data_IF_996955539466
#
_entry.id   IF_996955539466
#
_cell.length_a   1.000
_cell.length_b   1.000
_cell.length_c   1.000
_cell.angle_alpha   90.00
_cell.angle_beta   90.00
_cell.angle_gamma   90.00
#
_symmetry.space_group_name_H-M   'P 1'
#
loop_
_entity.id
_entity.type
_entity.pdbx_description
1 polymer ?
#
# COMPACT_ATOMS: atom_id res chain seq x y z
N UNK A 1 -71.21 13.08 -5.14
CA UNK A 1 -69.53 13.09 -5.51
C UNK A 1 -69.55 12.33 -4.67
N UNK A 2 -69.26 10.61 -4.93
CA UNK A 2 -68.29 9.34 -4.17
C UNK A 2 -67.03 10.01 -4.38
N UNK A 3 -66.53 10.03 -2.82
CA UNK A 3 -65.23 10.17 -2.46
C UNK A 3 -64.43 8.89 -2.90
N UNK A 4 -64.12 8.44 -3.83
CA UNK A 4 -63.38 6.83 -4.06
C UNK A 4 -62.40 7.07 -2.84
N UNK A 5 -62.61 6.75 -1.82
CA UNK A 5 -61.02 6.23 -1.01
C UNK A 5 -60.50 5.23 -1.62
N UNK A 6 -58.97 5.94 -2.30
CA UNK A 6 -57.86 5.52 -2.97
C UNK A 6 -57.48 4.16 -1.94
N UNK A 7 -57.13 3.22 -2.54
CA UNK A 7 -56.93 2.24 -1.79
C UNK A 7 -55.62 2.12 -0.53
N UNK A 8 -55.47 2.49 0.78
CA UNK A 8 -54.76 2.33 1.76
C UNK A 8 -53.31 1.35 0.91
N UNK A 9 -53.39 0.39 0.78
CA UNK A 9 -52.65 -0.61 -0.23
C UNK A 9 -51.60 0.39 -0.57
N UNK A 10 -51.54 1.52 -1.48
CA UNK A 10 -51.11 2.64 -2.89
C UNK A 10 -50.61 3.24 -1.81
N UNK A 11 -50.75 3.85 -0.88
CA UNK A 11 -50.00 4.58 0.45
C UNK A 11 -49.13 3.88 1.01
N UNK A 12 -49.43 3.05 1.30
CA UNK A 12 -48.50 1.87 2.30
C UNK A 12 -47.04 1.46 1.29
N UNK A 13 -48.01 0.99 -0.10
CA UNK A 13 -46.82 0.86 -0.97
C UNK A 13 -45.84 1.68 -1.75
N UNK A 14 -46.34 2.77 -1.58
CA UNK A 14 -45.69 4.55 -1.92
C UNK A 14 -44.35 5.01 -0.77
N UNK A 15 -45.12 4.54 0.10
CA UNK A 15 -44.32 4.64 1.99
C UNK A 15 -42.97 3.70 1.96
N UNK A 16 -43.62 2.40 1.67
CA UNK A 16 -42.25 1.20 1.42
C UNK A 16 -41.56 1.60 0.46
N UNK A 17 -41.70 2.17 -0.94
CA UNK A 17 -40.65 2.33 -1.78
C UNK A 17 -39.24 3.33 -1.52
N UNK A 18 -40.40 5.02 -0.96
CA UNK A 18 -39.37 5.58 -0.38
C UNK A 18 -38.03 5.41 0.43
N UNK A 19 -38.82 4.68 1.56
CA UNK A 19 -37.91 3.97 2.77
C UNK A 19 -37.00 2.68 1.86
N UNK A 20 -37.56 1.93 1.13
CA UNK A 20 -36.58 0.87 0.06
C UNK A 20 -35.46 2.14 -0.14
N UNK A 21 -35.89 3.03 -0.92
CA UNK A 21 -34.80 3.89 -1.63
C UNK A 21 -33.82 4.15 -0.87
N UNK A 22 -34.48 5.07 0.64
CA UNK A 22 -33.21 5.56 1.50
C UNK A 22 -32.50 4.61 2.21
N UNK A 23 -33.03 3.35 2.48
CA UNK A 23 -32.32 2.16 2.87
C UNK A 23 -31.37 1.72 1.77
N UNK A 24 -31.68 1.41 0.73
CA UNK A 24 -30.62 1.53 -0.39
C UNK A 24 -29.43 2.78 -0.25
N UNK A 25 -29.85 3.70 -0.59
CA UNK A 25 -28.79 4.81 -0.43
C UNK A 25 -28.16 4.77 0.95
N UNK A 26 -28.81 4.36 1.88
CA UNK A 26 -27.77 4.61 3.06
C UNK A 26 -26.91 3.73 3.18
N UNK A 27 -27.53 2.41 2.70
CA UNK A 27 -26.48 1.24 2.26
C UNK A 27 -25.29 1.78 1.18
N UNK A 28 -25.46 1.78 0.29
CA UNK A 28 -24.54 2.29 -0.50
C UNK A 28 -23.34 3.53 -0.03
N UNK A 29 -24.09 4.63 0.38
CA UNK A 29 -23.47 6.05 0.75
C UNK A 29 -22.81 5.10 1.82
N UNK A 30 -22.52 4.34 3.13
CA UNK A 30 -22.05 3.94 4.00
C UNK A 30 -20.75 2.75 3.82
N UNK A 31 -21.28 1.97 2.86
CA UNK A 31 -20.02 0.92 2.20
C UNK A 31 -18.85 2.19 1.29
N UNK A 32 -19.54 2.91 0.37
CA UNK A 32 -18.76 3.59 0.04
C UNK A 32 -17.55 4.65 0.85
N UNK A 33 -18.09 5.03 2.09
CA UNK A 33 -17.59 6.17 2.82
C UNK A 33 -16.74 5.27 3.97
N UNK A 34 -16.93 3.60 4.72
CA UNK A 34 -16.44 2.67 5.57
C UNK A 34 -14.96 2.85 4.31
N UNK A 35 -15.16 2.21 3.34
CA UNK A 35 -13.89 2.03 1.85
C UNK A 35 -13.07 3.07 1.73
N UNK A 36 -13.40 4.36 1.78
CA UNK A 36 -12.79 5.43 1.81
C UNK A 36 -12.35 5.77 2.87
N UNK A 37 -12.87 5.57 3.71
CA UNK A 37 -12.11 5.89 5.23
C UNK A 37 -10.81 4.69 6.09
N UNK A 38 -11.08 3.19 5.18
CA UNK A 38 -9.93 2.42 5.44
C UNK A 38 -8.72 2.94 4.47
N UNK A 39 -9.16 3.24 3.48
CA UNK A 39 -7.92 3.70 2.04
C UNK A 39 -6.99 4.74 2.81
N UNK A 40 -7.93 5.67 3.36
CA UNK A 40 -6.98 7.28 3.51
C UNK A 40 -6.31 6.42 4.90
N UNK A 41 -6.44 5.14 5.97
CA UNK A 41 -5.37 5.89 6.75
C UNK A 41 -4.40 4.39 6.09
N UNK A 42 -4.77 3.89 4.95
CA UNK A 42 -3.15 2.88 4.55
C UNK A 42 -2.62 3.68 3.53
N UNK A 43 -2.91 5.67 3.33
CA UNK A 43 -2.34 6.68 2.71
C UNK A 43 -3.24 6.83 1.24
N UNK A 44 -4.40 6.33 1.05
CA UNK A 44 -5.48 6.69 0.21
C UNK A 44 -5.93 5.48 -0.63
N UNK A 45 -6.59 5.88 -1.47
CA UNK A 45 -7.24 4.84 -2.43
C UNK A 45 -5.94 4.51 -3.48
N UNK A 46 -6.19 3.12 -3.76
CA UNK A 46 -5.48 2.24 -4.51
C UNK A 46 -5.94 2.67 -6.11
N UNK A 47 -4.98 3.00 -7.27
CA UNK A 47 -5.07 2.69 -8.29
C UNK A 47 -4.66 1.79 -9.33
N UNK A 48 -4.74 0.55 -9.61
CA UNK A 48 -4.21 -0.04 -10.66
C UNK A 48 -3.44 0.88 -11.62
N UNK A 49 -2.34 0.59 -11.65
CA UNK A 49 -1.04 1.09 -12.67
C UNK A 49 -1.49 0.26 -14.05
N UNK A 50 -2.31 0.34 -15.38
CA UNK A 50 -2.11 -0.46 -16.35
C UNK A 50 -1.08 -0.19 -17.18
N UNK A 51 -0.37 -0.94 -17.59
CA UNK A 51 1.25 -1.17 -18.19
C UNK A 51 1.76 0.13 -18.96
N UNK A 52 1.71 1.51 -18.87
CA UNK A 52 1.77 2.79 -19.68
C UNK A 52 2.71 3.33 -18.83
N UNK A 53 2.82 2.97 -17.54
CA UNK A 53 3.88 3.55 -16.67
C UNK A 53 3.16 4.89 -15.81
N UNK A 54 3.94 5.77 -14.94
CA UNK A 54 3.43 6.80 -14.52
C UNK A 54 2.78 7.91 -15.62
N UNK A 55 1.14 8.28 -15.01
CA UNK A 55 0.69 9.12 -15.96
C UNK A 55 0.31 10.45 -15.25
N UNK A 56 -0.03 11.49 -15.54
CA UNK A 56 -0.29 12.58 -14.98
C UNK A 56 -1.11 12.73 -14.21
N UNK A 57 -2.79 11.70 -14.38
CA UNK A 57 -3.40 11.88 -13.72
C UNK A 57 -3.75 10.96 -12.71
N UNK A 58 -2.53 9.87 -12.27
CA UNK A 58 -1.82 9.06 -10.91
C UNK A 58 -0.98 9.75 -10.00
N UNK A 59 -0.29 11.24 -10.33
CA UNK A 59 0.18 11.96 -9.13
C UNK A 59 -0.50 12.21 -8.27
N UNK A 60 0.30 11.98 -7.21
CA UNK A 60 -0.28 11.92 -5.88
C UNK A 60 -1.00 10.84 -5.13
N UNK A 61 -1.54 10.05 -5.95
CA UNK A 61 -2.32 8.89 -5.69
C UNK A 61 -1.07 7.41 -4.99
N UNK A 62 -1.98 6.55 -4.07
CA UNK A 62 -1.74 5.35 -4.38
C UNK A 62 -2.11 4.44 -5.38
N UNK A 63 -0.63 3.53 -5.84
CA UNK A 63 -0.70 3.05 -7.26
C UNK A 63 -0.17 1.81 -6.96
N UNK A 64 -1.12 0.48 -7.44
CA UNK A 64 -0.44 -0.88 -7.48
C UNK A 64 0.26 -1.50 -8.59
N UNK A 65 1.51 -1.31 -8.39
CA UNK A 65 2.23 -2.10 -9.76
C UNK A 65 2.80 -3.11 -9.51
N UNK A 66 2.69 -4.11 -10.40
CA UNK A 66 3.26 -5.65 -10.68
C UNK A 66 4.31 -6.05 -11.54
N UNK A 67 5.09 -6.49 -11.26
CA UNK A 67 6.35 -6.67 -12.74
C UNK A 67 7.92 -7.23 -12.13
N UNK A 68 8.86 -7.49 -12.50
CA UNK A 68 10.06 -7.28 -12.46
C UNK A 68 10.79 -6.25 -12.62
N UNK A 69 11.70 -5.95 -10.90
CA UNK A 69 12.08 -5.20 -11.46
C UNK A 69 13.60 -4.58 -11.87
N UNK A 70 13.51 -3.81 -13.30
CA UNK A 70 14.75 -3.35 -13.77
C UNK A 70 15.79 -2.66 -13.06
N UNK A 71 16.98 -3.38 -13.00
CA UNK A 71 18.30 -2.36 -12.55
C UNK A 71 18.78 -1.80 -13.78
N UNK A 72 18.88 -0.32 -13.56
CA UNK A 72 19.70 0.58 -14.53
C UNK A 72 20.75 1.16 -14.38
N UNK A 73 21.10 1.68 -12.68
CA UNK A 73 21.97 1.60 -12.00
C UNK A 73 22.43 0.40 -11.40
N UNK A 74 23.43 -0.47 -11.65
CA UNK A 74 23.85 -1.53 -10.53
C UNK A 74 24.33 -1.21 -9.25
N UNK A 75 23.87 -1.75 -8.01
CA UNK A 75 24.66 -1.69 -6.81
C UNK A 75 25.66 -1.55 -7.11
N UNK A 76 26.79 -1.28 -6.11
CA UNK A 76 28.25 -0.96 -6.12
C UNK A 76 29.07 -1.06 -4.94
N UNK A 77 29.40 -2.02 -4.66
CA UNK A 77 30.90 -2.06 -3.30
C UNK A 77 32.13 -1.80 -4.08
N UNK A 78 32.26 -0.27 -3.13
CA UNK A 78 33.28 0.93 -3.75
C UNK A 78 34.66 -0.20 -2.58
N UNK A 79 34.87 -0.60 -2.00
CA UNK A 79 35.81 -1.02 -1.31
C UNK A 79 36.45 -1.72 -2.28
N UNK A 80 35.71 -3.18 -2.59
CA UNK A 80 36.13 -4.14 -3.24
C UNK A 80 36.29 -4.26 -4.53
N UNK A 81 35.27 -2.80 -5.35
CA UNK A 81 35.10 -2.74 -6.78
C UNK A 81 34.45 -3.79 -7.37
N UNK A 82 33.15 -4.24 -6.49
CA UNK A 82 32.22 -5.23 -6.73
C UNK A 82 30.95 -4.65 -7.03
N UNK A 83 30.29 -4.87 -8.57
CA UNK A 83 29.19 -4.70 -8.78
C UNK A 83 28.13 -5.76 -9.73
N UNK A 84 26.89 -5.25 -9.06
CA UNK A 84 25.75 -6.35 -9.02
C UNK A 84 24.70 -5.86 -9.48
N UNK A 85 23.75 -6.56 -10.88
CA UNK A 85 22.48 -6.26 -11.35
C UNK A 85 21.41 -6.22 -10.22
N UNK A 86 21.32 -6.00 -8.97
CA UNK A 86 20.44 -6.35 -8.26
C UNK A 86 19.83 -5.55 -7.53
N UNK A 87 18.64 -4.81 -6.52
CA UNK A 87 18.48 -4.10 -6.17
C UNK A 87 18.99 -3.64 -5.16
N UNK A 88 19.23 -4.39 -3.75
CA UNK A 88 20.27 -4.40 -2.82
C UNK A 88 20.86 -5.37 -2.74
N UNK A 89 22.40 -5.38 -2.62
CA UNK A 89 23.48 -5.99 -2.40
C UNK A 89 24.06 -5.78 -0.88
N UNK A 90 24.64 -7.10 -0.61
CA UNK A 90 24.90 -6.88 1.12
C UNK A 90 26.67 -8.02 1.05
N UNK A 91 27.06 -6.78 1.62
CA UNK A 91 29.00 -7.42 1.38
C UNK A 91 28.64 -7.97 3.53
N UNK A 92 28.96 -9.17 2.95
CA UNK A 92 29.03 -9.99 4.65
C UNK A 92 30.53 -10.36 4.71
N UNK A 93 31.36 -9.35 5.90
CA UNK A 93 32.79 -10.01 6.29
C UNK A 93 32.42 -10.64 7.38
N UNK A 94 33.33 -11.60 7.69
CA UNK A 94 33.63 -12.90 8.86
C UNK A 94 35.26 -13.12 9.16
N UNK A 95 35.59 -13.11 10.38
CA UNK A 95 36.59 -13.51 10.81
C UNK A 95 36.59 -14.89 11.11
N UNK A 96 37.91 -15.26 10.99
CA UNK A 96 37.80 -16.76 11.75
C UNK A 96 38.80 -16.47 13.32
N UNK A 97 37.97 -16.46 14.03
CA UNK A 97 38.44 -16.59 15.51
C UNK A 97 37.72 -17.37 16.43
N UNK A 98 38.52 -17.28 17.83
CA UNK A 98 37.59 -17.99 18.89
C UNK A 98 36.45 -17.45 19.29
N UNK A 99 35.32 -18.82 19.48
CA UNK A 99 34.41 -18.69 20.39
C UNK A 99 34.05 -19.57 21.84
N UNK A 100 33.62 -18.94 22.86
CA UNK A 100 33.34 -19.27 24.26
C UNK A 100 31.85 -19.78 24.18
N UNK A 101 32.24 -21.24 24.27
CA UNK A 101 30.88 -21.88 24.21
C UNK A 101 30.65 -22.41 25.90
N UNK A 102 29.14 -22.45 26.49
CA UNK A 102 29.28 -22.25 27.56
C UNK A 102 28.47 -23.57 27.28
N UNK A 103 28.39 -24.82 27.78
CA UNK A 103 27.17 -25.59 27.40
C UNK A 103 27.37 -27.15 28.71
N UNK A 104 26.25 -26.97 29.68
CA UNK A 104 25.75 -27.75 30.67
C UNK A 104 26.64 -27.50 31.72
N UNK A 105 27.28 -26.39 31.79
CA UNK A 105 28.09 -26.05 32.98
C UNK A 105 29.71 -26.02 32.88
N UNK A 106 29.85 -26.84 31.38
CA UNK A 106 31.24 -26.91 30.99
C UNK A 106 31.67 -25.84 29.89
N UNK A 107 32.81 -25.07 29.74
CA UNK A 107 32.89 -24.08 28.95
C UNK A 107 33.97 -24.95 27.84
N UNK A 108 34.05 -24.32 26.82
CA UNK A 108 34.52 -25.03 25.27
C UNK A 108 35.13 -23.81 24.94
N UNK A 109 35.65 -23.99 23.35
CA UNK A 109 36.02 -22.91 22.55
C UNK A 109 36.62 -23.77 21.09
N UNK A 110 36.08 -22.80 20.70
CA UNK A 110 36.09 -23.10 18.83
C UNK A 110 36.32 -21.91 18.09
N UNK A 111 36.74 -22.42 16.83
CA UNK A 111 37.17 -21.54 15.88
C UNK A 111 36.29 -21.77 14.68
N UNK A 112 35.67 -20.53 14.51
CA UNK A 112 34.77 -20.57 13.43
C UNK A 112 35.03 -19.12 12.82
N UNK A 113 33.92 -18.79 11.77
CA UNK A 113 34.08 -18.08 11.30
C UNK A 113 32.95 -17.10 11.98
N UNK A 114 32.80 -15.69 12.43
CA UNK A 114 31.90 -15.12 13.06
C UNK A 114 32.41 -13.91 12.09
N UNK A 115 30.93 -12.50 12.15
CA UNK A 115 30.51 -11.57 11.35
C UNK A 115 30.88 -10.33 11.66
N UNK A 116 30.84 -10.75 13.04
CA UNK A 116 31.73 -9.37 14.58
C UNK A 116 32.78 -9.29 15.18
N UNK A 117 33.48 -8.76 16.04
CA UNK A 117 34.93 -8.94 16.79
C UNK A 117 34.10 -9.35 17.59
N UNK A 118 34.85 -10.66 18.04
CA UNK A 118 34.43 -11.31 19.58
C UNK A 118 35.51 -10.61 20.55
N UNK A 119 35.48 -10.36 21.88
CA UNK A 119 36.46 -9.73 22.72
C UNK A 119 36.83 -10.89 23.22
N UNK A 120 37.43 -11.79 23.34
CA UNK A 120 38.58 -12.40 24.03
C UNK A 120 39.19 -12.19 25.22
N UNK A 121 38.77 -11.15 25.78
CA UNK A 121 39.55 -10.51 26.94
C UNK A 121 37.93 -10.57 27.88
N UNK A 122 36.86 -11.33 27.56
CA UNK A 122 36.19 -11.73 28.35
C UNK A 122 36.05 -13.21 28.96
N UNK A 123 36.88 -13.68 28.13
CA UNK A 123 36.87 -15.63 28.24
C UNK A 123 36.67 -15.45 29.21
N UNK A 124 36.46 -17.08 29.59
CA UNK A 124 37.06 -17.15 31.29
C UNK A 124 38.16 -17.85 31.22
N UNK A 125 39.02 -18.67 29.80
CA UNK A 125 40.66 -18.67 29.66
C UNK A 125 40.81 -17.97 28.49
N UNK A 126 41.61 -16.83 28.62
CA UNK A 126 41.69 -15.97 27.53
C UNK A 126 43.02 -16.40 27.33
N UNK A 127 43.92 -16.58 27.95
CA UNK A 127 45.30 -17.00 27.63
C UNK A 127 45.62 -17.98 26.77
N UNK A 128 44.95 -18.65 26.27
CA UNK A 128 45.20 -19.54 24.74
C UNK A 128 44.19 -19.02 23.59
N UNK A 129 43.13 -17.74 23.82
CA UNK A 129 41.79 -17.94 23.20
C UNK A 129 42.05 -16.32 22.52
N UNK A 130 43.31 -15.82 22.41
CA UNK A 130 42.94 -14.62 22.09
C UNK A 130 42.55 -13.96 20.32
N UNK A 131 41.27 -13.47 20.21
CA UNK A 131 41.08 -13.18 19.15
C UNK A 131 42.00 -11.31 18.65
N UNK A 132 41.98 -11.17 17.46
CA UNK A 132 42.18 -9.99 16.76
C UNK A 132 41.26 -9.25 16.98
N UNK A 133 42.00 -7.86 17.65
CA UNK A 133 40.68 -7.04 18.19
C UNK A 133 39.84 -5.95 16.98
N UNK A 134 40.06 -6.29 16.19
CA UNK A 134 39.81 -5.48 14.85
C UNK A 134 39.80 -6.23 13.27
N UNK A 135 38.32 -5.97 13.08
CA UNK A 135 38.33 -6.66 11.58
C UNK A 135 38.45 -5.72 10.97
N UNK A 136 39.62 -6.01 9.69
CA UNK A 136 39.99 -4.67 8.90
C UNK A 136 39.06 -4.28 7.64
N UNK A 137 38.07 -5.21 7.71
CA UNK A 137 36.29 -4.86 7.25
C UNK A 137 35.45 -4.84 7.82
N UNK A 138 34.37 -4.02 7.37
CA UNK A 138 32.78 -4.12 8.04
C UNK A 138 31.97 -4.99 7.24
N UNK A 139 31.14 -5.58 7.69
CA UNK A 139 29.67 -5.89 6.92
C UNK A 139 28.89 -4.71 6.53
N UNK A 140 28.34 -4.57 5.33
CA UNK A 140 27.89 -3.14 4.84
C UNK A 140 26.85 -3.48 3.71
N UNK A 141 25.55 -2.74 3.28
CA UNK A 141 24.74 -2.47 2.14
C UNK A 141 24.79 -1.84 1.62
N UNK A 142 24.41 -1.79 -0.02
CA UNK A 142 24.81 -1.28 -1.08
C UNK A 142 23.40 -1.31 -1.87
N UNK A 143 22.60 -0.45 -1.92
CA UNK A 143 21.67 -0.11 -3.07
C UNK A 143 22.07 0.25 -4.10
N UNK A 144 21.64 -0.92 -4.75
CA UNK A 144 21.09 -0.16 -6.71
C UNK A 144 20.76 1.51 -7.22
N UNK A 145 21.67 2.31 -7.39
CA UNK A 145 21.30 3.80 -7.59
C UNK A 145 20.52 4.03 -8.48
N UNK A 146 20.01 3.14 -9.42
CA UNK A 146 18.36 3.22 -10.43
C UNK A 146 17.51 1.78 -10.41
N UNK A 147 16.25 1.81 -9.76
CA UNK A 147 15.49 0.85 -10.21
C UNK A 147 14.02 1.60 -10.53
N UNK A 148 13.98 0.65 -11.41
CA UNK A 148 12.27 0.59 -12.17
C UNK A 148 11.58 -0.56 -11.75
N UNK A 149 10.16 -0.12 -11.71
CA UNK A 149 9.36 -0.95 -11.77
C UNK A 149 8.05 -0.84 -13.03
N UNK A 150 8.22 -1.75 -13.69
CA UNK A 150 6.63 -0.88 -14.99
C UNK A 150 6.81 0.60 -15.50
N UNK A 151 7.87 1.45 -15.17
CA UNK A 151 8.43 2.34 -16.14
C UNK A 151 8.36 3.36 -14.72
N UNK A 152 7.83 3.15 -13.74
CA UNK A 152 8.02 4.30 -12.41
C UNK A 152 9.55 3.63 -12.15
N UNK A 153 9.85 5.32 -10.98
CA UNK A 153 11.16 4.83 -10.09
C UNK A 153 10.95 4.23 -8.97
N UNK A 154 11.65 3.89 -7.95
CA UNK A 154 11.74 3.20 -7.00
C UNK A 154 12.37 3.97 -6.36
N UNK A 155 12.12 4.66 -5.14
CA UNK A 155 12.44 5.31 -4.06
C UNK A 155 13.07 4.61 -2.75
N UNK A 156 14.56 5.19 -2.37
CA UNK A 156 15.21 4.15 -1.98
C UNK A 156 14.61 3.58 -0.76
N UNK A 157 13.79 3.78 -0.21
CA UNK A 157 13.10 3.07 0.90
C UNK A 157 12.33 1.70 0.54
N UNK A 158 11.86 1.76 -0.49
CA UNK A 158 11.03 0.52 -1.40
C UNK A 158 12.29 -0.12 -2.07
N UNK A 159 13.69 0.35 -2.53
CA UNK A 159 14.45 -0.39 -2.68
C UNK A 159 15.25 -1.15 -1.81
N UNK A 160 15.41 -0.82 -0.34
CA UNK A 160 15.85 -1.34 0.88
C UNK A 160 14.59 -2.35 1.28
N UNK A 161 13.75 -2.15 1.19
CA UNK A 161 12.40 -3.19 1.19
C UNK A 161 12.72 -4.21 0.42
N UNK A 162 12.89 -4.30 -0.26
CA UNK A 162 12.50 -5.93 -1.66
C UNK A 162 13.50 -6.98 -0.46
N UNK A 163 12.35 -7.94 -1.05
CA UNK A 163 12.11 -9.27 -0.13
C UNK A 163 13.15 -9.95 -0.75
N UNK A 164 13.54 -11.13 -0.06
CA UNK A 164 14.85 -11.96 -0.38
C UNK A 164 16.25 -11.39 0.18
N UNK A 165 17.26 -12.46 -0.07
CA UNK A 165 18.48 -12.26 0.34
C UNK A 165 18.98 -13.88 0.19
N UNK A 166 19.51 -14.38 -1.05
CA UNK A 166 20.59 -15.04 -1.50
C UNK A 166 22.32 -14.92 -1.71
N UNK A 167 23.19 -15.60 -1.52
CA UNK A 167 24.18 -15.95 -1.68
C UNK A 167 24.30 -15.50 -3.36
N UNK A 168 25.31 -14.60 -4.01
CA UNK A 168 25.86 -14.49 -4.81
C UNK A 168 27.58 -14.48 -4.92
N UNK A 169 27.53 -14.72 -6.26
CA UNK A 169 29.58 -15.27 -6.68
C UNK A 169 29.79 -13.92 -7.49
N UNK A 170 29.96 -12.53 -7.38
CA UNK A 170 30.49 -11.44 -8.30
C UNK A 170 31.77 -11.85 -9.29
N UNK A 171 32.09 -11.21 -10.08
CA UNK A 171 32.81 -11.25 -10.81
C UNK A 171 34.04 -10.47 -9.93
N UNK A 172 35.57 -11.11 -9.77
CA UNK A 172 35.89 -10.83 -8.82
C UNK A 172 37.43 -10.18 -10.04
N UNK A 173 37.22 -10.17 -11.45
CA UNK A 173 38.32 -9.26 -12.25
C UNK A 173 38.78 -8.02 -12.25
N UNK A 174 37.62 -7.24 -11.41
CA UNK A 174 37.90 -6.11 -11.37
C UNK A 174 38.13 -5.64 -9.90
N UNK A 175 39.01 -6.87 -8.83
CA UNK A 175 39.64 -6.39 -7.62
C UNK A 175 40.62 -5.34 -7.78
N UNK A 176 40.76 -4.19 -7.14
CA UNK A 176 42.34 -3.37 -6.68
C UNK A 176 43.32 -4.55 -6.50
N UNK A 177 44.30 -4.21 -7.35
CA UNK A 177 45.50 -4.92 -7.03
C UNK A 177 45.97 -4.96 -5.26
N UNK A 178 45.93 -4.12 -4.65
CA UNK A 178 46.24 -4.60 -3.46
C UNK A 178 45.64 -5.31 -2.70
N UNK A 179 44.19 -5.46 -2.95
CA UNK A 179 42.86 -6.53 -2.49
C UNK A 179 43.51 -7.90 -2.73
N UNK A 180 43.38 -7.93 -4.09
CA UNK A 180 44.31 -9.14 -5.18
C UNK A 180 45.31 -10.26 -5.06
N UNK A 181 46.43 -8.89 -4.41
CA UNK A 181 47.16 -9.29 -3.25
C UNK A 181 46.80 -9.78 -1.94
N UNK A 182 46.37 -9.82 -1.09
CA UNK A 182 45.67 -10.40 -0.25
C UNK A 182 44.75 -11.02 0.23
N UNK A 183 43.86 -11.08 -0.62
CA UNK A 183 42.53 -12.37 -1.15
C UNK A 183 42.75 -13.04 -2.09
N UNK A 184 42.16 -14.16 -2.09
CA UNK A 184 42.04 -15.59 -2.73
C UNK A 184 40.54 -15.83 -2.90
N UNK A 185 40.01 -15.72 -4.22
CA UNK A 185 38.65 -16.14 -4.31
C UNK A 185 38.80 -17.67 -4.16
N UNK A 186 37.51 -18.28 -3.08
CA UNK A 186 37.52 -19.68 -2.67
C UNK A 186 35.78 -19.74 -2.57
N UNK A 187 34.90 -20.65 -2.77
CA UNK A 187 33.11 -21.12 -3.34
C UNK A 187 32.60 -19.67 -3.18
N UNK A 188 32.79 -18.86 -3.74
CA UNK A 188 31.80 -18.07 -4.23
C UNK A 188 32.44 -15.99 -3.28
N UNK A 189 33.33 -17.11 -2.29
CA UNK A 189 33.86 -15.27 -1.53
C UNK A 189 35.13 -15.02 -1.91
N UNK A 190 35.94 -14.02 -1.07
CA UNK A 190 37.11 -13.64 -0.94
C UNK A 190 37.85 -13.90 0.26
N UNK A 191 38.77 -14.22 0.18
CA UNK A 191 39.60 -15.31 1.41
C UNK A 191 40.77 -14.21 1.63
N UNK A 192 41.57 -14.16 2.69
CA UNK A 192 42.43 -13.65 3.19
C UNK A 192 43.83 -14.79 3.96
N UNK A 193 43.25 -16.36 3.83
CA UNK A 193 43.96 -17.41 3.84
C UNK A 193 44.64 -18.01 2.87
N UNK A 194 45.95 -18.62 2.90
CA UNK A 194 46.72 -19.56 2.41
C UNK A 194 46.01 -20.53 1.77
N UNK A 195 45.67 -21.22 2.67
CA UNK A 195 45.04 -22.70 2.50
C UNK A 195 43.33 -22.27 3.09
N UNK A 196 42.32 -21.70 1.69
CA UNK A 196 41.22 -21.04 2.29
C UNK A 196 40.47 -23.13 2.55
N UNK A 197 41.04 -23.94 2.94
CA UNK A 197 40.59 -25.31 3.32
C UNK A 197 40.85 -24.86 4.66
N UNK A 198 41.80 -24.74 4.98
CA UNK A 198 42.44 -24.83 6.51
C UNK A 198 42.63 -23.40 7.17
N UNK A 199 41.32 -22.57 7.59
CA UNK A 199 41.88 -21.12 8.00
C UNK A 199 42.54 -21.44 9.13
N UNK A 200 43.33 -19.72 9.12
CA UNK A 200 43.66 -19.71 10.36
C UNK A 200 43.28 -18.36 11.31
N UNK A 201 43.42 -18.57 12.61
CA UNK A 201 42.93 -17.60 13.74
C UNK A 201 43.57 -16.12 12.69
N UNK A 202 42.80 -14.97 12.38
CA UNK A 202 42.39 -13.54 12.21
C UNK A 202 41.95 -13.83 10.42
N UNK A 203 42.20 -14.77 10.01
CA UNK A 203 41.71 -14.94 9.00
C UNK A 203 40.32 -14.36 8.32
N UNK A 204 40.47 -13.77 7.27
CA UNK A 204 39.00 -13.06 6.94
C UNK A 204 38.46 -13.89 5.59
N UNK A 205 36.82 -13.61 5.24
CA UNK A 205 36.71 -14.02 4.89
C UNK A 205 35.12 -13.18 4.31
N UNK A 206 35.33 -12.75 3.45
CA UNK A 206 33.81 -11.37 2.54
C UNK A 206 33.02 -12.12 1.30
N UNK A 207 32.30 -12.39 1.65
CA UNK A 207 30.98 -12.54 0.28
C UNK A 207 29.80 -12.10 0.57
N UNK A 208 28.93 -12.20 -0.99
CA UNK A 208 28.10 -11.35 -1.34
C UNK A 208 26.43 -11.71 -1.08
N UNK A 209 26.19 -10.97 -0.61
CA UNK A 209 24.28 -11.11 -0.82
C UNK A 209 23.66 -10.66 -1.90
N UNK A 210 22.49 -10.62 -2.17
CA UNK A 210 21.37 -9.79 -2.62
C UNK A 210 20.18 -10.11 -2.50
N UNK A 211 19.24 -9.60 -2.71
CA UNK A 211 17.88 -9.65 -2.88
C UNK A 211 17.87 -9.70 -4.35
N UNK A 212 16.90 -11.29 -4.83
CA UNK A 212 16.87 -11.99 -6.03
C UNK A 212 15.38 -10.73 -6.90
N UNK A 213 16.34 -10.78 -8.24
CA UNK A 213 15.60 -10.42 -9.18
C UNK A 213 13.95 -10.92 -9.71
N UNK A 214 12.79 -10.87 -8.89
CA UNK A 214 11.85 -11.54 -8.52
C UNK A 214 10.63 -10.90 -9.21
N UNK A 215 9.33 -11.06 -9.54
CA UNK A 215 8.37 -10.68 -9.76
C UNK A 215 7.46 -9.75 -8.38
N UNK A 216 7.55 -8.87 -8.11
CA UNK A 216 6.97 -8.21 -6.65
C UNK A 216 5.40 -7.25 -6.97
N UNK A 217 4.63 -7.06 -6.33
CA UNK A 217 3.75 -6.44 -6.62
C UNK A 217 4.01 -5.17 -5.05
N UNK A 218 3.58 -3.89 -5.58
CA UNK A 218 4.10 -2.91 -4.75
C UNK A 218 2.99 -1.92 -4.79
N UNK A 219 2.26 -1.59 -3.65
CA UNK A 219 1.41 -0.39 -3.37
C UNK A 219 2.29 0.83 -2.72
N UNK A 220 2.03 1.55 -3.38
CA UNK A 220 2.62 3.10 -3.29
C UNK A 220 2.56 4.35 -4.05
N UNK A 221 2.88 5.29 -2.98
CA UNK A 221 2.36 6.61 -3.80
C UNK A 221 3.04 6.92 -4.71
N UNK A 222 2.29 7.31 -5.99
CA UNK A 222 3.31 8.17 -6.90
C UNK A 222 3.98 9.62 -6.84
N UNK A 223 4.47 9.85 -6.64
CA UNK A 223 5.44 11.67 -6.58
C UNK A 223 6.14 11.63 -7.95
N UNK A 224 5.24 12.34 -9.28
CA UNK A 224 6.09 12.38 -10.16
C UNK A 224 7.37 11.58 -10.89
N UNK A 225 5.96 10.26 -11.06
CA UNK A 225 6.70 9.11 -11.35
C UNK A 225 7.69 8.52 -10.85
N UNK A 226 7.53 8.84 -9.59
CA UNK A 226 8.51 7.48 -8.64
C UNK A 226 7.99 7.49 -7.14
N UNK A 227 7.56 5.94 -7.13
CA UNK A 227 7.23 4.82 -6.01
C UNK A 227 7.91 5.89 -4.34
N UNK A 228 7.23 6.18 -3.89
CA UNK A 228 7.30 6.33 -2.68
C UNK A 228 6.50 6.25 -1.33
N UNK A 229 6.93 5.73 -0.23
CA UNK A 229 5.86 5.66 0.95
C UNK A 229 4.99 7.17 1.13
N UNK A 230 4.03 6.65 1.15
CA UNK A 230 3.10 7.64 1.40
C UNK A 230 3.32 8.68 3.37
N UNK A 231 2.81 9.70 3.35
CA UNK A 231 3.07 10.06 4.16
C UNK A 231 1.84 10.36 4.95
N UNK A 232 1.71 10.34 6.36
CA UNK A 232 0.58 10.19 7.52
C UNK A 232 0.04 9.48 7.51
N UNK A 233 0.65 8.62 7.07
CA UNK A 233 -0.53 7.07 7.09
C UNK A 233 -0.68 6.74 8.92
N UNK A 234 -1.64 6.29 9.33
CA UNK A 234 -1.88 6.16 10.22
C UNK A 234 -1.22 4.43 10.86
N UNK A 235 -1.91 3.44 9.89
CA UNK A 235 -1.84 1.82 9.61
C UNK A 235 -0.64 1.39 8.51
N UNK A 236 0.69 1.13 9.02
CA UNK A 236 2.08 0.94 8.58
C UNK A 236 2.86 1.92 8.20
N UNK A 237 3.93 1.28 7.23
CA UNK A 237 4.96 2.03 6.68
C UNK A 237 4.15 3.14 5.60
N UNK A 238 3.45 2.77 4.80
CA UNK A 238 3.06 3.49 3.85
C UNK A 238 3.09 3.33 2.55
N UNK A 239 3.45 2.11 2.28
CA UNK A 239 3.54 0.95 1.33
C UNK A 239 3.39 -0.74 1.60
N UNK A 240 2.89 -1.41 0.38
CA UNK A 240 3.29 -2.44 0.73
C UNK A 240 3.62 -3.37 -0.58
N UNK A 241 4.81 -3.98 -0.20
CA UNK A 241 5.50 -4.77 -1.17
C UNK A 241 5.59 -6.54 -0.90
N UNK A 242 5.38 -7.05 -1.71
CA UNK A 242 4.92 -8.60 -1.65
C UNK A 242 5.84 -9.17 -2.71
N UNK A 243 6.40 -10.53 -2.94
CA UNK A 243 6.77 -11.06 -4.08
C UNK A 243 5.45 -11.60 -5.03
N UNK A 244 5.46 -12.09 -5.54
CA UNK A 244 4.29 -12.07 -7.08
C UNK A 244 3.18 -11.50 -7.31
N UNK A 245 2.43 -11.73 -8.38
CA UNK A 245 1.38 -10.63 -8.99
C UNK A 245 0.16 -10.99 -7.90
N UNK A 246 0.15 -9.93 -7.35
CA UNK A 246 -0.95 -9.75 -6.67
C UNK A 246 -1.90 -8.47 -6.91
N UNK A 247 -3.11 -8.23 -6.50
CA UNK A 247 -4.18 -7.92 -6.12
C UNK A 247 -4.15 -6.87 -4.80
N UNK A 248 -5.00 -5.52 -4.61
CA UNK A 248 -5.12 -4.76 -4.26
C UNK A 248 -5.59 -5.47 -2.68
N UNK A 249 -6.55 -6.35 -2.44
CA UNK A 249 -7.32 -7.38 -1.86
C UNK A 249 -6.20 -8.35 -1.20
N UNK A 250 -5.31 -8.66 -2.20
CA UNK A 250 -4.06 -9.52 -0.96
C UNK A 250 -3.39 -9.31 -0.53
N UNK A 251 -3.09 -7.50 -0.47
CA UNK A 251 -1.73 -7.28 0.10
C UNK A 251 -2.57 -6.21 0.73
N UNK A 252 -4.01 -5.81 1.08
CA UNK A 252 -4.62 -4.96 2.33
C UNK A 252 -5.95 -5.93 2.37
N UNK A 253 -5.63 -7.15 3.15
CA UNK A 253 -7.09 -7.68 3.19
C UNK A 253 -8.18 -7.06 4.06
N UNK A 254 -7.51 -6.15 5.00
CA UNK A 254 -8.46 -5.37 6.01
C UNK A 254 -9.22 -4.51 5.44
N UNK A 255 -8.98 -4.16 3.98
CA UNK A 255 -9.94 -3.22 3.28
C UNK A 255 -11.62 -3.46 3.30
N UNK A 256 -12.42 -2.65 3.35
CA UNK A 256 -13.60 -3.42 2.98
C UNK A 256 -13.44 -3.31 1.71
N UNK A 257 -14.74 -4.04 1.05
CA UNK A 257 -14.88 -4.35 -0.43
C UNK A 257 -15.45 -3.32 -1.08
N UNK A 258 -14.18 -3.42 -2.42
CA UNK A 258 -14.57 -1.83 -3.32
C UNK A 258 -16.25 -2.04 -3.57
N UNK A 259 -16.49 -0.83 -2.91
CA UNK A 259 -17.87 -0.67 -3.41
C UNK A 259 -18.57 -0.81 -5.17
N UNK A 260 -19.38 -1.51 -5.11
CA UNK A 260 -19.28 -1.90 -6.46
C UNK A 260 -20.41 -1.45 -7.51
N UNK A 261 -20.01 -0.66 -8.44
CA UNK A 261 -21.17 0.47 -9.40
C UNK A 261 -21.98 1.38 -8.29
N UNK A 262 -21.30 2.02 -7.78
CA UNK A 262 -22.28 3.14 -6.33
C UNK A 262 -23.11 4.12 -6.90
N UNK A 263 -22.60 4.66 -7.82
CA UNK A 263 -23.22 5.21 -9.32
C UNK A 263 -24.66 4.91 -9.59
N UNK A 264 -25.07 3.15 -9.77
CA UNK A 264 -26.09 2.62 -10.03
C UNK A 264 -27.01 2.93 -8.94
N UNK A 265 -26.69 2.60 -7.88
CA UNK A 265 -27.33 2.39 -6.67
C UNK A 265 -27.77 3.59 -6.23
N UNK A 266 -27.28 4.80 -6.76
CA UNK A 266 -27.99 6.42 -6.57
C UNK A 266 -29.06 6.12 -7.58
N UNK A 267 -28.95 6.11 -8.44
CA UNK A 267 -29.90 6.12 -9.62
C UNK A 267 -31.13 5.67 -9.30
N UNK A 268 -30.86 4.00 -9.03
CA UNK A 268 -31.86 3.28 -8.48
C UNK A 268 -32.90 4.43 -7.51
N UNK A 269 -32.10 4.54 -6.61
CA UNK A 269 -32.89 4.94 -5.01
C UNK A 269 -33.42 6.51 -5.53
N UNK A 270 -32.70 7.30 -6.62
CA UNK A 270 -33.87 8.19 -6.94
C UNK A 270 -34.44 7.94 -7.20
N UNK A 271 -34.64 6.79 -8.66
CA UNK A 271 -35.77 6.63 -9.31
C UNK A 271 -36.94 6.05 -8.53
N UNK A 272 -36.71 5.32 -7.74
CA UNK A 272 -37.74 4.67 -6.86
C UNK A 272 -37.98 5.60 -5.63
N UNK A 273 -37.25 6.91 -5.41
CA UNK A 273 -37.77 7.93 -4.30
C UNK A 273 -38.80 8.67 -5.01
N UNK A 274 -38.64 8.81 -6.38
CA UNK A 274 -39.71 9.31 -7.07
C UNK A 274 -40.61 8.79 -7.62
N UNK A 275 -40.77 7.50 -8.14
CA UNK A 275 -41.99 6.71 -8.04
C UNK A 275 -42.71 6.67 -6.51
N UNK A 276 -42.42 6.29 -5.75
CA UNK A 276 -42.96 6.51 -4.10
C UNK A 276 -43.74 7.66 -3.75
N UNK A 277 -42.85 9.01 -4.03
CA UNK A 277 -43.23 10.32 -3.87
C UNK A 277 -44.05 11.00 -4.99
N UNK A 278 -44.62 10.40 -6.03
CA UNK A 278 -45.66 10.32 -7.39
C UNK A 278 -46.51 9.58 -7.06
N UNK A 279 -46.45 8.47 -6.17
CA UNK A 279 -48.15 7.77 -5.89
C UNK A 279 -48.67 8.63 -4.45
N UNK A 280 -47.81 9.04 -4.01
CA UNK A 280 -48.22 9.20 -2.52
C UNK A 280 -49.05 11.12 -3.44
N UNK A 281 -48.44 11.86 -3.97
CA UNK A 281 -48.82 13.29 -4.14
C UNK A 281 -50.48 13.20 -4.86
N UNK A 282 -50.19 11.76 -6.30
CA UNK A 282 -51.62 11.43 -6.95
C UNK A 282 -52.58 10.83 -5.61
N UNK A 283 -52.13 10.73 -4.44
CA UNK A 283 -53.17 10.41 -3.58
C UNK A 283 -53.55 11.63 -3.07
N UNK A 284 -52.89 12.72 -2.32
CA UNK A 284 -53.51 13.84 -2.39
C UNK A 284 -54.85 14.57 -3.43
N UNK A 285 -55.09 15.52 -2.75
CA UNK A 285 -56.49 15.98 -3.83
C UNK A 285 -55.57 17.44 -4.04
N UNK A 286 -54.42 17.27 -4.58
CA UNK A 286 -53.64 18.25 -5.34
C UNK A 286 -53.81 18.18 -6.84
N UNK A 287 -54.68 19.31 -7.47
CA UNK A 287 -54.45 19.61 -9.03
C UNK A 287 -53.52 19.72 -9.70
N UNK A 288 -53.27 19.33 -11.22
CA UNK A 288 -52.47 19.01 -12.02
C UNK A 288 -51.44 18.53 -11.95
N UNK A 289 -50.23 18.37 -12.64
CA UNK A 289 -49.09 17.63 -13.01
C UNK A 289 -48.04 16.92 -11.54
N UNK A 290 -48.15 16.18 -11.16
CA UNK A 290 -48.01 15.37 -9.63
C UNK A 290 -46.32 15.26 -9.99
N UNK A 291 -45.76 15.15 -10.96
CA UNK A 291 -44.36 14.32 -11.64
C UNK A 291 -43.31 15.36 -10.88
N UNK A 292 -43.42 16.74 -11.37
CA UNK A 292 -42.40 18.05 -11.14
C UNK A 292 -42.51 17.97 -9.33
N UNK A 293 -43.46 18.03 -8.05
CA UNK A 293 -43.37 17.96 -7.17
C UNK A 293 -42.31 16.90 -6.28
N UNK A 294 -43.19 15.69 -7.24
CA UNK A 294 -42.15 14.14 -6.73
C UNK A 294 -41.04 14.17 -6.92
N UNK A 295 -39.92 14.48 -8.04
CA UNK A 295 -38.91 14.60 -8.40
C UNK A 295 -38.46 15.74 -7.28
N UNK A 296 -39.00 16.94 -7.09
CA UNK A 296 -38.12 17.64 -6.16
C UNK A 296 -38.20 16.86 -4.54
N UNK A 297 -39.22 16.34 -4.33
CA UNK A 297 -39.38 15.24 -2.68
C UNK A 297 -38.22 14.54 -3.01
N UNK A 298 -37.66 14.12 -4.39
CA UNK A 298 -37.27 12.67 -4.12
C UNK A 298 -35.51 13.19 -4.28
N UNK A 299 -35.45 14.26 -4.80
CA UNK A 299 -34.03 14.80 -4.73
C UNK A 299 -33.79 15.47 -3.09
N UNK A 300 -35.05 15.85 -2.27
CA UNK A 300 -34.71 16.58 -1.01
C UNK A 300 -34.36 15.75 -0.46
N UNK A 301 -34.96 13.99 -0.08
CA UNK A 301 -35.17 12.93 0.78
C UNK A 301 -33.30 12.58 0.23
N UNK A 302 -33.18 12.36 -1.02
CA UNK A 302 -31.71 11.78 -1.77
C UNK A 302 -30.61 12.68 -1.30
N UNK A 303 -30.65 13.37 -1.80
CA UNK A 303 -29.25 14.83 -1.70
C UNK A 303 -29.07 15.00 -0.12
N UNK A 304 -30.44 15.35 0.70
CA UNK A 304 -30.28 15.29 2.15
C UNK A 304 -29.70 14.50 2.88
N UNK A 305 -29.99 12.66 2.69
CA UNK A 305 -29.50 12.49 3.23
C UNK A 305 -28.20 11.65 2.86
N UNK A 306 -27.99 11.97 1.66
CA UNK A 306 -26.46 11.44 1.02
C UNK A 306 -25.76 12.63 1.43
N UNK A 307 -26.15 14.22 1.99
CA UNK A 307 -25.12 15.05 2.44
C UNK A 307 -25.06 15.03 3.75
N UNK A 308 -26.07 14.92 4.33
CA UNK A 308 -25.46 14.36 5.99
C UNK A 308 -24.87 13.51 6.37
N UNK A 309 -24.45 12.69 5.94
CA UNK A 309 -23.25 11.18 5.61
C UNK A 309 -21.97 11.91 4.98
N UNK A 310 -22.11 12.42 4.22
CA UNK A 310 -20.75 12.85 3.46
C UNK A 310 -20.13 14.06 4.49
N UNK A 311 -21.10 15.12 5.02
CA UNK A 311 -20.27 15.95 6.05
C UNK A 311 -19.15 15.89 6.99
N UNK A 312 -19.16 14.32 7.74
CA UNK A 312 -17.80 13.83 8.37
C UNK A 312 -16.61 13.69 7.87
N UNK A 313 -16.81 13.14 6.50
CA UNK A 313 -15.66 12.42 5.63
C UNK A 313 -15.27 13.26 4.37
N UNK A 314 -16.46 14.37 3.83
CA UNK A 314 -16.04 15.31 2.76
C UNK A 314 -16.77 16.62 3.36
N UNK A 315 -16.95 17.53 3.79
CA UNK A 315 -17.55 18.60 4.12
C UNK A 315 -18.28 19.26 3.08
N UNK A 316 -16.97 18.97 2.05
CA UNK A 316 -17.72 20.46 0.81
C UNK A 316 -18.90 19.39 -0.03
N UNK A 317 -18.70 18.24 -0.11
CA UNK A 317 -19.93 17.58 -0.72
C UNK A 317 -21.12 17.27 0.08
N UNK A 318 -20.64 17.19 1.14
CA UNK A 318 -21.71 17.12 2.32
C UNK A 318 -23.03 18.18 2.43
N UNK A 319 -21.88 19.94 2.22
CA UNK A 319 -22.20 21.06 2.10
C UNK A 319 -23.23 21.22 0.58
N UNK A 320 -22.86 20.75 -0.10
CA UNK A 320 -23.26 21.14 -1.90
C UNK A 320 -24.61 20.08 -1.90
N UNK A 321 -24.38 18.86 -1.35
CA UNK A 321 -25.79 18.02 -1.70
C UNK A 321 -26.84 18.66 -0.59
N UNK A 322 -26.58 18.82 0.36
CA UNK A 322 -27.36 19.71 1.88
C UNK A 322 -27.97 20.73 0.72
N UNK A 323 -27.08 22.22 0.24
CA UNK A 323 -28.00 22.62 -0.93
C UNK A 323 -28.34 22.69 -1.57
N UNK A 324 -28.18 21.72 -2.73
CA UNK A 324 -29.42 21.00 -3.45
C UNK A 324 -30.87 20.60 -2.91
N UNK A 325 -30.59 20.25 -1.85
CA UNK A 325 -31.42 19.70 -1.24
C UNK A 325 -32.24 20.68 -0.88
N UNK A 326 -32.29 21.39 -0.44
CA UNK A 326 -32.57 22.93 0.19
C UNK A 326 -33.27 23.70 -1.20
N UNK A 327 -32.69 23.37 -1.70
CA UNK A 327 -32.81 24.38 -3.14
C UNK A 327 -34.26 23.57 -3.74
N UNK A 328 -34.01 22.16 -3.95
CA UNK A 328 -35.08 21.36 -4.17
C UNK A 328 -36.43 21.73 -3.23
N UNK A 329 -36.31 21.35 -1.97
CA UNK A 329 -37.19 21.88 -1.02
C UNK A 329 -38.51 22.78 -1.22
N UNK A 330 -37.40 23.83 -1.57
CA UNK A 330 -37.73 25.21 -2.04
C UNK A 330 -38.84 25.72 -3.16
N UNK A 331 -38.16 25.29 -4.39
CA UNK A 331 -38.97 24.70 -5.94
C UNK A 331 -40.12 24.15 -5.46
N UNK A 332 -39.52 23.18 -5.09
CA UNK A 332 -41.47 22.03 -4.56
C UNK A 332 -42.08 22.65 -3.82
N UNK A 333 -41.71 23.14 -3.03
CA UNK A 333 -42.62 24.12 -1.72
C UNK A 333 -43.50 25.49 -2.47
N UNK A 334 -43.37 26.05 -3.44
CA UNK A 334 -42.96 27.68 -4.03
C UNK A 334 -44.13 26.86 -5.11
N UNK A 335 -43.82 25.22 -5.82
CA UNK A 335 -44.80 24.81 -6.76
C UNK A 335 -45.32 24.30 -6.54
N UNK A 336 -45.83 23.75 -5.51
CA UNK A 336 -47.44 23.13 -4.21
C UNK A 336 -47.98 24.62 -3.94
N UNK A 337 -47.57 25.84 -3.45
CA UNK A 337 -48.32 26.84 -2.78
C UNK A 337 -49.07 27.11 -4.25
N UNK A 338 -48.34 27.70 -5.58
CA UNK A 338 -48.88 28.11 -6.39
C UNK A 338 -50.14 27.22 -6.64
N UNK A 339 -50.26 25.96 -6.51
CA UNK A 339 -51.06 24.99 -6.83
C UNK A 339 -52.52 25.17 -5.98
N UNK A 340 -52.63 25.66 -4.99
CA UNK A 340 -53.36 25.64 -3.98
C UNK A 340 -54.01 26.94 -4.01
N UNK A 341 -53.56 28.25 -5.07
CA UNK A 341 -54.55 29.08 -5.59
C UNK A 341 -55.20 29.42 -6.96
N UNK A 342 -54.57 28.39 -7.97
CA UNK A 342 -55.24 28.12 -8.34
C UNK A 342 -56.58 27.17 -8.65
#
# INVERSE_FOLDING_TARGET
>A
MKREMKPVWMLLGASVAILAALSILASNESNVLAYRAAAIRHGGIVVTATHSGPTAGNNGEMVLVSGTPRIVRPAFDRTFGIRARVPVMWRVTQMFQWREIDYAGSTDYELEWVDHPVDSSNFKHPAHHRNPSQMPFGSERFLAGEVRLDGFLLGPKLVLSMPGREDITPDFGDLRANLAASFRPYKGALVTSEDPGSPQLGDVRVSWQAAPLQTVTIIAQNQDGTLTPASGVEDGAGYQLQVGKLTVVDLQPDLPGQPYLPWLWRVLSLVLAVAGSFVLLRSAPLKGDGLTPAIGIAITLVCGLAGVMWIPARFDIGVLLIGLALLALGVTAWRLYERQQS
#
